data_IF_764206419779
#
_entry.id   IF_764206419779
#
_cell.length_a   1.000
_cell.length_b   1.000
_cell.length_c   1.000
_cell.angle_alpha   90.00
_cell.angle_beta   90.00
_cell.angle_gamma   90.00
#
_symmetry.space_group_name_H-M   'P 1'
#
loop_
_entity.id
_entity.type
_entity.pdbx_description
1 polymer ?
#
# COMPACT_ATOMS: atom_id res chain seq x y z
N UNK A 1 11.05 7.23 4.84
CA UNK A 1 10.23 6.04 4.48
C UNK A 1 9.09 5.85 4.84
N UNK A 2 7.45 6.27 4.94
CA UNK A 2 6.54 6.12 5.27
C UNK A 2 5.48 5.24 5.06
N UNK A 3 5.50 3.91 5.34
CA UNK A 3 5.06 2.67 4.99
C UNK A 3 5.02 1.68 5.69
N UNK A 4 4.11 1.85 6.80
CA UNK A 4 3.76 0.72 7.72
C UNK A 4 3.60 -0.73 7.12
N UNK A 5 4.15 -1.58 7.15
CA UNK A 5 4.33 -2.97 6.75
C UNK A 5 2.80 -3.89 7.16
N UNK A 6 1.99 -3.30 5.97
CA UNK A 6 0.24 -3.69 6.01
C UNK A 6 -0.14 -5.41 6.01
N UNK A 7 0.35 -6.07 7.00
CA UNK A 7 0.01 -7.19 6.93
C UNK A 7 1.28 -8.21 6.39
N UNK A 8 1.23 -9.66 6.24
CA UNK A 8 1.81 -10.48 6.32
C UNK A 8 2.30 -10.07 4.83
N UNK A 9 3.53 -10.02 4.27
CA UNK A 9 3.95 -10.41 2.73
C UNK A 9 4.42 -11.51 2.51
N UNK A 10 3.96 -12.80 2.03
CA UNK A 10 5.07 -13.99 1.69
C UNK A 10 5.42 -13.91 0.31
N UNK A 11 6.59 -13.97 0.00
CA UNK A 11 7.47 -14.18 -1.77
C UNK A 11 7.97 -15.46 -1.34
N UNK A 12 7.49 -16.53 -2.74
CA UNK A 12 7.77 -17.39 -2.54
C UNK A 12 8.84 -17.86 -3.22
N UNK A 13 9.14 -17.28 -3.75
CA UNK A 13 9.93 -17.01 -4.97
C UNK A 13 11.39 -16.67 -4.65
N UNK A 14 11.19 -16.07 -3.54
CA UNK A 14 12.65 -15.20 -2.75
C UNK A 14 12.78 -16.08 -1.71
N UNK A 15 11.94 -17.08 -0.97
CA UNK A 15 11.72 -17.85 0.12
C UNK A 15 12.12 -16.82 1.95
N UNK A 16 11.19 -15.81 1.20
CA UNK A 16 11.09 -14.54 2.46
C UNK A 16 9.22 -14.64 2.97
N UNK A 17 9.21 -14.00 4.01
CA UNK A 17 8.16 -14.17 5.16
C UNK A 17 8.47 -13.09 5.66
N UNK A 18 7.73 -11.71 5.92
CA UNK A 18 7.54 -10.71 7.23
C UNK A 18 6.66 -10.75 7.82
N UNK A 19 6.25 -10.25 8.93
CA UNK A 19 4.97 -10.08 9.20
C UNK A 19 5.48 -8.84 10.73
N UNK A 20 4.34 -7.87 10.70
CA UNK A 20 4.30 -6.80 11.33
C UNK A 20 4.09 -7.50 12.70
N UNK A 21 4.62 -7.01 13.96
CA UNK A 21 4.25 -7.38 15.34
C UNK A 21 2.66 -6.66 15.86
N UNK A 22 2.38 -8.02 16.26
CA UNK A 22 0.93 -8.00 16.41
C UNK A 22 -0.28 -8.53 15.40
N UNK A 23 0.36 -9.35 14.28
CA UNK A 23 -0.26 -9.21 12.76
C UNK A 23 -1.55 -9.64 13.68
N UNK A 24 -2.08 -10.48 14.57
CA UNK A 24 -3.10 -11.38 14.95
C UNK A 24 -4.56 -10.48 15.08
N UNK A 25 -3.68 -9.15 15.80
CA UNK A 25 -4.54 -8.63 16.73
C UNK A 25 -4.79 -7.44 15.35
N UNK A 26 -4.40 -7.20 14.42
CA UNK A 26 -4.40 -6.56 13.33
C UNK A 26 -5.14 -6.91 12.20
N UNK A 27 -5.29 -8.49 12.10
CA UNK A 27 -6.24 -9.37 11.30
C UNK A 27 -7.29 -9.23 11.85
N UNK A 28 -7.50 -9.24 13.15
CA UNK A 28 -9.00 -9.68 13.79
C UNK A 28 -9.99 -8.30 14.13
N UNK A 29 -8.81 -7.01 14.02
CA UNK A 29 -9.48 -5.73 13.62
C UNK A 29 -10.01 -5.54 12.42
N UNK A 30 -8.79 -6.02 11.15
CA UNK A 30 -9.68 -5.53 10.12
C UNK A 30 -11.04 -6.25 9.53
N UNK A 31 -10.90 -7.67 10.36
CA UNK A 31 -12.28 -8.91 9.80
C UNK A 31 -13.48 -8.11 10.76
N UNK A 32 -13.12 -7.67 11.96
CA UNK A 32 -13.78 -6.77 13.04
C UNK A 32 -14.38 -5.81 12.59
N UNK A 33 -14.30 -4.89 11.34
CA UNK A 33 -14.46 -3.72 11.02
C UNK A 33 -14.03 -2.51 12.06
N UNK A 34 -12.80 -2.65 13.02
CA UNK A 34 -12.32 -1.82 13.93
C UNK A 34 -10.97 -0.84 13.16
N UNK A 35 -11.15 -1.22 12.17
CA UNK A 35 -9.83 -0.87 11.03
C UNK A 35 -10.43 0.86 10.41
N UNK A 36 -10.57 1.85 11.39
CA UNK A 36 -10.92 2.73 10.08
C UNK A 36 -9.85 3.50 9.21
N UNK A 37 -10.52 3.50 8.01
CA UNK A 37 -9.73 4.58 6.63
C UNK A 37 -10.47 5.18 6.60
N UNK A 38 -10.01 6.34 6.48
CA UNK A 38 -10.09 7.11 5.95
C UNK A 38 -10.67 7.01 4.20
N UNK A 39 -11.74 7.87 4.12
CA UNK A 39 -12.52 7.76 2.50
C UNK A 39 -12.15 7.99 1.49
N UNK A 40 -11.17 8.44 1.34
CA UNK A 40 -10.18 8.85 0.13
C UNK A 40 -8.57 8.21 0.37
N UNK A 41 -9.13 6.92 0.30
CA UNK A 41 -7.65 6.49 0.78
C UNK A 41 -7.44 5.97 -0.92
N UNK A 42 -5.94 6.54 -1.41
CA UNK A 42 -5.03 6.38 -2.76
C UNK A 42 -3.82 5.24 -2.78
N UNK A 43 -3.47 4.74 -2.99
CA UNK A 43 -2.28 3.61 -2.65
C UNK A 43 -1.82 3.79 -4.27
N UNK A 44 -0.59 4.08 -4.57
CA UNK A 44 0.66 4.18 -5.66
C UNK A 44 2.13 3.36 -5.32
N UNK A 45 2.10 2.15 -6.28
CA UNK A 45 3.25 1.28 -6.11
C UNK A 45 3.65 1.50 -7.49
N UNK A 46 4.90 1.23 -7.70
CA UNK A 46 6.41 0.82 -8.78
C UNK A 46 5.54 -0.22 -9.26
N UNK A 47 6.00 -0.87 -10.22
CA UNK A 47 5.49 -2.25 -10.92
C UNK A 47 7.29 -2.82 -10.43
N UNK A 48 8.45 -1.84 -10.93
CA UNK A 48 9.77 -2.16 -10.34
C UNK A 48 10.10 -2.37 -9.24
N UNK A 49 9.21 -2.52 -7.95
CA UNK A 49 9.76 -2.57 -6.75
C UNK A 49 9.81 -3.96 -6.38
N UNK A 50 11.19 -4.09 -6.01
CA UNK A 50 11.44 -5.34 -5.20
C UNK A 50 11.80 -5.95 -3.52
N UNK A 51 10.89 -4.72 -3.20
CA UNK A 51 11.05 -4.57 -1.67
C UNK A 51 9.39 -5.02 -1.10
N UNK A 52 8.49 -4.22 -1.79
CA UNK A 52 7.09 -4.17 -1.91
C UNK A 52 6.56 -4.27 -3.19
N UNK A 53 6.12 -5.81 -3.18
CA UNK A 53 5.93 -5.84 -5.03
C UNK A 53 4.71 -5.51 -5.03
N UNK A 54 4.25 -5.01 -6.04
CA UNK A 54 2.88 -4.47 -6.80
C UNK A 54 1.57 -5.88 -6.22
N UNK A 55 2.07 -7.02 -6.20
CA UNK A 55 0.87 -7.93 -6.25
C UNK A 55 0.67 -8.30 -4.33
N UNK A 56 1.78 -7.72 -3.51
CA UNK A 56 1.85 -7.75 -2.02
C UNK A 56 0.65 -6.44 -1.83
N UNK A 57 0.89 -5.41 -2.69
CA UNK A 57 -0.02 -4.00 -2.47
C UNK A 57 -0.88 -4.47 -2.85
N UNK A 58 -1.34 -5.19 -3.74
CA UNK A 58 -3.17 -5.41 -4.35
C UNK A 58 -3.22 -6.18 -3.36
N UNK A 59 -2.39 -7.26 -2.78
CA UNK A 59 -3.36 -8.17 -1.68
C UNK A 59 -3.82 -7.48 -0.43
N UNK A 60 -2.72 -6.19 0.06
CA UNK A 60 -3.30 -5.47 1.10
C UNK A 60 -4.65 -4.48 0.75
N UNK A 61 -4.31 -4.05 -0.55
CA UNK A 61 -5.57 -3.27 -0.52
C UNK A 61 -6.94 -3.77 -0.64
N UNK A 62 -7.15 -5.05 -1.01
CA UNK A 62 -7.84 -6.02 -0.83
C UNK A 62 -8.71 -6.45 0.32
N UNK A 63 -7.47 -6.67 0.94
CA UNK A 63 -8.24 -6.98 2.48
C UNK A 63 -8.83 -5.70 3.59
N UNK A 64 -8.12 -4.78 2.74
CA UNK A 64 -8.17 -3.33 3.53
C UNK A 64 -9.97 -2.86 2.75
N UNK A 65 -9.94 -2.73 1.66
CA UNK A 65 -10.95 -3.14 0.97
C UNK A 65 -10.85 -1.12 0.25
N UNK A 66 -9.42 -1.03 0.06
CA UNK A 66 -9.34 -0.31 -0.60
C UNK A 66 -8.74 0.08 -2.28
N UNK A 67 -10.24 0.68 -2.85
CA UNK A 67 -10.13 0.08 -4.41
C UNK A 67 -9.36 0.82 -5.30
N UNK A 68 -8.53 2.46 -4.29
CA UNK A 68 -7.93 3.15 -5.58
C UNK A 68 -6.28 2.96 -5.66
N UNK A 69 -6.30 1.79 -6.19
CA UNK A 69 -4.75 1.13 -6.05
C UNK A 69 -4.08 1.61 -7.43
N UNK A 70 -2.76 2.30 -7.77
CA UNK A 70 -2.11 2.59 -8.85
C UNK A 70 -1.06 1.59 -8.71
N UNK A 71 -0.45 1.23 -10.00
CA UNK A 71 0.48 0.60 -10.21
C UNK A 71 1.17 1.26 -11.09
N UNK A 72 2.55 1.81 -10.90
CA UNK A 72 3.32 2.69 -11.88
C UNK A 72 4.36 1.81 -12.27
N UNK A 73 4.16 2.07 -14.00
CA UNK A 73 5.06 1.54 -14.99
C UNK A 73 6.52 2.80 -14.80
N UNK A 74 8.14 1.85 -14.68
CA UNK A 74 8.68 2.33 -14.63
C UNK A 74 9.36 2.95 -13.04
N UNK A 75 8.54 2.69 -12.18
CA UNK A 75 8.87 3.12 -10.62
C UNK A 75 9.33 1.65 -9.84
N UNK A 76 10.26 2.34 -9.38
CA UNK A 76 10.37 1.46 -8.00
C UNK A 76 9.86 1.57 -6.77
N UNK A 77 10.91 0.61 -5.60
CA UNK A 77 10.44 1.27 -3.82
C UNK A 77 10.48 2.70 -3.37
N UNK A 78 11.05 3.53 -4.14
CA UNK A 78 11.54 5.17 -3.85
C UNK A 78 11.19 5.31 -5.47
N UNK A 79 9.59 5.90 -5.43
CA UNK A 79 9.16 6.48 -6.15
C UNK A 79 9.81 7.89 -6.64
N UNK A 80 9.80 7.88 -8.10
CA UNK A 80 10.61 9.21 -8.60
C UNK A 80 9.64 10.96 -8.35
N UNK A 81 10.87 12.05 -7.44
CA UNK A 81 10.47 13.00 -7.42
C UNK A 81 9.38 13.58 -8.09
N UNK A 82 9.49 13.29 -9.11
CA UNK A 82 8.55 14.23 -10.11
C UNK A 82 7.57 13.44 -10.20
N UNK A 83 7.10 12.05 -9.79
CA UNK A 83 5.45 11.24 -9.80
C UNK A 83 4.97 11.28 -8.20
N UNK A 84 6.30 11.82 -6.97
CA UNK A 84 5.77 11.83 -6.07
C UNK A 84 4.64 13.56 -5.82
N UNK A 85 5.75 14.68 -6.53
CA UNK A 85 5.20 15.69 -6.44
C UNK A 85 4.02 15.64 -7.43
N UNK A 86 3.81 15.25 -8.47
CA UNK A 86 2.70 15.43 -9.06
C UNK A 86 1.38 14.43 -8.23
N UNK A 87 1.60 13.41 -7.85
CA UNK A 87 0.61 13.05 -7.13
C UNK A 87 0.16 13.56 -5.86
N UNK A 88 1.02 14.25 -5.27
CA UNK A 88 0.58 15.31 -4.09
C UNK A 88 -0.15 16.21 -4.52
N UNK A 89 0.14 17.15 -5.42
CA UNK A 89 -0.83 17.99 -6.20
C UNK A 89 -1.98 17.58 -6.47
N UNK A 90 -2.21 15.81 -7.09
CA UNK A 90 -3.48 16.04 -7.71
C UNK A 90 -4.34 15.36 -6.20
N UNK A 91 -3.84 15.18 -5.17
CA UNK A 91 -4.31 14.55 -4.07
C UNK A 91 -4.93 16.14 -3.35
N UNK A 92 -4.56 17.03 -3.60
CA UNK A 92 -4.50 18.53 -2.94
C UNK A 92 -5.94 19.23 -3.73
N UNK A 93 -5.57 18.81 -5.08
CA UNK A 93 -6.63 19.59 -5.77
C UNK A 93 -7.92 19.14 -5.68
N UNK A 94 -8.18 17.81 -5.06
CA UNK A 94 -9.15 16.75 -4.82
C UNK A 94 -9.81 17.23 -4.09
N UNK A 95 -9.29 17.73 -3.03
CA UNK A 95 -9.65 18.18 -1.47
C UNK A 95 -9.79 19.67 -1.28
N UNK A 96 -10.11 20.79 -2.54
CA UNK A 96 -9.82 21.98 -2.60
C UNK A 96 -11.38 22.54 -3.19
N UNK A 97 -12.55 21.38 -3.35
CA UNK A 97 -13.55 21.41 -3.86
C UNK A 97 -14.93 21.08 -2.63
#
# INVERSE_FOLDING_TARGET
MLSPVMGRAVDTEKMMSSRPPRLKGFESAIAEGRVNLPHNVAVYTGKEDQVCDSKTAAKQCERLGITDLHILENETHNLSHGVVAGLVRKALKTHSE
#
